data_IF_869586581581
#
_entry.id   IF_869586581581
#
_cell.length_a   1.000
_cell.length_b   1.000
_cell.length_c   1.000
_cell.angle_alpha   90.00
_cell.angle_beta   90.00
_cell.angle_gamma   90.00
#
_symmetry.space_group_name_H-M   'P 1'
#
loop_
_entity.id
_entity.type
_entity.pdbx_description
1 polymer ?
#
# COMPACT_ATOMS: atom_id res chain seq x y z
N UNK A 1 77.76 44.69 -28.05
CA UNK A 1 77.23 43.56 -26.99
C UNK A 1 75.75 43.75 -26.17
N UNK A 2 75.11 42.79 -27.65
CA UNK A 2 73.92 42.52 -27.33
C UNK A 2 73.36 40.96 -27.10
N UNK A 3 72.97 41.56 -25.36
CA UNK A 3 71.76 40.03 -24.66
C UNK A 3 70.77 39.59 -25.11
N UNK A 4 70.14 38.99 -25.84
CA UNK A 4 69.01 38.37 -26.21
C UNK A 4 68.40 37.24 -24.81
N UNK A 5 67.62 38.36 -24.47
CA UNK A 5 66.48 37.24 -22.70
C UNK A 5 65.64 36.39 -24.13
N UNK A 6 65.79 34.97 -23.50
CA UNK A 6 65.06 33.47 -24.57
C UNK A 6 63.44 33.77 -23.47
N UNK A 7 61.84 34.44 -23.47
CA UNK A 7 61.41 33.94 -23.29
C UNK A 7 60.69 32.35 -23.53
N UNK A 8 60.95 31.78 -22.39
CA UNK A 8 60.19 30.13 -22.32
C UNK A 8 58.48 30.94 -21.85
N UNK A 9 57.45 30.31 -22.61
CA UNK A 9 55.93 30.61 -22.53
C UNK A 9 55.96 29.21 -21.71
N UNK A 10 55.76 28.84 -20.52
CA UNK A 10 55.05 27.53 -20.36
C UNK A 10 54.02 27.53 -20.21
N UNK A 11 52.99 26.54 -21.37
CA UNK A 11 51.82 26.44 -22.24
C UNK A 11 51.28 25.25 -20.90
N UNK A 12 50.61 25.70 -19.74
CA UNK A 12 49.73 25.08 -18.94
C UNK A 12 49.11 24.31 -18.93
N UNK A 13 49.13 23.14 -19.62
CA UNK A 13 47.70 21.79 -19.55
C UNK A 13 47.00 21.78 -18.89
N UNK A 14 45.98 22.18 -18.67
CA UNK A 14 44.48 21.89 -17.79
C UNK A 14 44.30 20.51 -17.92
N UNK A 15 44.49 19.66 -17.42
CA UNK A 15 43.71 18.57 -17.18
C UNK A 15 42.48 18.92 -16.81
N UNK A 16 41.06 19.08 -17.45
CA UNK A 16 39.72 18.75 -16.62
C UNK A 16 40.14 17.32 -15.82
N UNK A 17 39.74 16.87 -15.02
CA UNK A 17 39.41 15.56 -14.41
C UNK A 17 37.73 15.77 -14.47
N UNK A 18 37.47 14.90 -15.25
CA UNK A 18 35.93 14.83 -15.36
C UNK A 18 35.84 13.71 -14.50
N UNK A 19 35.03 13.91 -13.29
CA UNK A 19 34.88 13.17 -12.04
C UNK A 19 33.73 12.05 -12.96
N UNK A 20 33.96 10.89 -12.38
CA UNK A 20 33.23 9.77 -12.70
C UNK A 20 31.78 9.88 -12.55
N UNK A 21 30.93 10.44 -14.04
CA UNK A 21 29.35 10.94 -14.05
C UNK A 21 28.50 9.47 -13.38
N UNK A 22 27.92 9.94 -12.42
CA UNK A 22 26.75 8.55 -11.95
C UNK A 22 26.37 8.53 -13.10
N UNK A 23 26.24 6.97 -13.21
CA UNK A 23 25.21 6.13 -14.28
C UNK A 23 23.96 6.46 -14.27
N UNK A 24 23.79 6.40 -15.60
CA UNK A 24 22.19 7.34 -15.53
C UNK A 24 21.14 5.77 -14.83
N UNK A 25 20.30 6.37 -14.05
CA UNK A 25 19.08 5.27 -13.15
C UNK A 25 18.94 4.68 -14.41
N UNK A 26 18.67 2.63 -14.06
CA UNK A 26 18.32 2.00 -15.28
C UNK A 26 16.63 1.54 -14.77
N UNK A 27 15.84 1.99 -14.95
CA UNK A 27 14.38 1.96 -15.15
C UNK A 27 14.31 0.50 -15.30
N UNK A 28 14.26 -0.24 -15.87
CA UNK A 28 13.68 -1.56 -15.91
C UNK A 28 14.23 -2.37 -14.73
N UNK A 29 15.68 -2.08 -14.29
CA UNK A 29 16.25 -2.43 -13.02
C UNK A 29 15.54 -2.92 -11.84
N UNK A 30 15.39 -1.15 -11.89
CA UNK A 30 14.36 -0.46 -10.66
C UNK A 30 12.88 -1.08 -10.57
N UNK A 31 11.96 -0.92 -11.60
CA UNK A 31 11.05 -1.57 -11.98
C UNK A 31 10.78 -2.92 -11.08
N UNK A 32 11.82 -3.52 -11.70
CA UNK A 32 11.82 -5.31 -11.59
C UNK A 32 12.54 -5.63 -10.15
N UNK A 33 12.84 -4.64 -9.36
CA UNK A 33 13.18 -4.94 -8.00
C UNK A 33 11.84 -4.37 -7.35
N UNK A 34 10.78 -3.25 -7.30
CA UNK A 34 9.98 -2.49 -6.82
C UNK A 34 9.10 -2.85 -7.55
N UNK A 35 8.42 -2.58 -8.38
CA UNK A 35 7.42 -2.89 -9.24
C UNK A 35 6.77 -3.81 -9.71
N UNK A 36 7.62 -4.93 -9.99
CA UNK A 36 7.29 -6.23 -10.69
C UNK A 36 6.29 -7.18 -10.08
N UNK A 37 6.73 -6.47 -8.52
CA UNK A 37 6.23 -7.92 -7.53
C UNK A 37 4.27 -7.75 -7.51
N UNK A 38 3.97 -6.41 -7.78
CA UNK A 38 2.53 -5.91 -7.65
C UNK A 38 2.02 -5.98 -8.82
N UNK A 39 3.14 -5.35 -10.25
CA UNK A 39 2.32 -4.78 -11.24
C UNK A 39 2.44 -5.90 -12.47
N UNK A 40 3.73 -6.74 -12.06
CA UNK A 40 3.87 -8.07 -12.99
C UNK A 40 5.22 -7.54 -13.59
N UNK A 41 5.93 -8.48 -14.08
CA UNK A 41 7.21 -8.58 -14.79
C UNK A 41 7.46 -7.40 -16.11
N UNK A 42 6.23 -7.51 -17.20
CA UNK A 42 5.22 -7.22 -18.36
C UNK A 42 4.80 -5.68 -17.93
N UNK A 43 4.35 -5.34 -16.92
CA UNK A 43 3.72 -4.57 -16.14
C UNK A 43 1.83 -5.56 -16.59
N UNK A 44 1.54 -6.43 -16.52
CA UNK A 44 0.28 -7.39 -17.18
C UNK A 44 -0.71 -7.08 -15.52
N UNK A 45 -0.13 -6.40 -14.81
CA UNK A 45 -0.94 -6.60 -13.57
C UNK A 45 -0.83 -7.85 -12.90
N UNK A 46 -1.42 -7.60 -11.46
CA UNK A 46 -1.25 -8.69 -10.86
C UNK A 46 -2.36 -8.03 -9.25
N UNK A 47 -1.43 -7.68 -8.25
CA UNK A 47 -1.88 -7.03 -7.03
C UNK A 47 -2.32 -5.31 -7.59
N UNK A 48 -1.51 -5.15 -8.05
CA UNK A 48 -1.49 -3.61 -9.06
C UNK A 48 -2.73 -3.70 -10.63
N UNK A 49 -2.48 -2.55 -10.77
CA UNK A 49 -3.09 -2.17 -12.00
C UNK A 49 -2.04 -2.76 -13.06
N UNK A 50 -2.73 -3.07 -14.56
CA UNK A 50 -2.02 -3.02 -15.39
C UNK A 50 -1.59 -1.79 -15.78
N UNK A 51 -0.45 -1.83 -15.84
CA UNK A 51 0.29 -0.71 -16.28
C UNK A 51 0.42 -0.47 -17.37
N UNK A 52 0.97 -1.75 -18.40
CA UNK A 52 0.83 -1.94 -19.91
C UNK A 52 -0.31 -2.04 -20.76
N UNK A 53 -1.63 -1.85 -19.79
CA UNK A 53 -2.92 -1.78 -20.72
C UNK A 53 -3.29 -0.75 -21.46
N UNK A 54 -2.98 -0.35 -23.00
CA UNK A 54 -3.25 0.78 -23.83
C UNK A 54 -4.42 1.82 -23.30
N UNK A 55 -5.62 1.65 -23.20
CA UNK A 55 -5.85 2.09 -22.39
C UNK A 55 -5.77 3.12 -21.40
N UNK A 56 -4.73 2.03 -20.00
CA UNK A 56 -4.28 2.50 -18.95
C UNK A 56 -3.52 3.72 -19.63
N UNK A 57 -2.56 3.27 -20.36
CA UNK A 57 -1.14 4.26 -21.08
C UNK A 57 -1.65 5.62 -21.91
N UNK A 58 -2.89 5.32 -22.45
CA UNK A 58 -3.41 6.69 -23.43
C UNK A 58 -4.20 7.18 -22.28
N UNK A 59 -4.68 7.13 -21.40
CA UNK A 59 -5.36 7.44 -20.38
C UNK A 59 -5.01 8.29 -19.44
N UNK A 60 -3.44 8.14 -18.87
CA UNK A 60 -2.60 8.72 -17.55
C UNK A 60 -1.76 9.70 -18.25
N UNK A 61 -1.26 10.45 -17.74
CA UNK A 61 -0.13 11.96 -18.04
C UNK A 61 1.18 10.77 -17.16
N UNK A 62 2.14 11.64 -17.65
CA UNK A 62 3.75 11.25 -17.19
C UNK A 62 3.22 11.77 -15.80
N UNK A 63 2.94 12.80 -15.38
CA UNK A 63 3.22 13.32 -14.05
C UNK A 63 2.36 12.85 -12.96
N UNK A 64 1.06 12.00 -13.27
CA UNK A 64 0.20 10.86 -13.20
C UNK A 64 1.04 9.82 -12.52
N UNK A 65 1.81 9.46 -13.19
CA UNK A 65 2.57 8.00 -12.80
C UNK A 65 3.77 8.31 -11.58
N UNK A 66 4.37 9.51 -12.23
CA UNK A 66 5.16 10.18 -11.35
C UNK A 66 4.49 9.83 -10.06
N UNK A 67 3.99 11.48 -9.55
CA UNK A 67 3.32 11.75 -8.43
C UNK A 67 2.77 10.12 -7.78
N UNK A 68 1.95 9.41 -8.39
CA UNK A 68 1.95 8.14 -7.80
C UNK A 68 3.07 7.19 -7.14
N UNK A 69 3.88 6.86 -8.30
CA UNK A 69 5.21 6.90 -7.27
C UNK A 69 5.59 7.22 -6.15
N UNK A 70 5.98 8.75 -6.22
CA UNK A 70 6.07 9.05 -5.12
C UNK A 70 5.28 9.19 -3.49
N UNK A 71 3.92 9.46 -3.79
CA UNK A 71 3.06 9.36 -3.07
C UNK A 71 2.42 7.81 -2.68
N UNK A 72 2.30 6.99 -3.26
CA UNK A 72 2.18 5.67 -3.19
C UNK A 72 0.51 6.05 -3.40
N UNK A 73 -0.25 4.97 -2.33
CA UNK A 73 -1.76 5.03 -2.28
C UNK A 73 -1.87 5.17 -0.76
N UNK A 74 -1.59 5.73 0.08
CA UNK A 74 -1.73 5.76 1.74
C UNK A 74 -3.11 4.89 2.05
N UNK A 75 -2.39 4.01 3.19
CA UNK A 75 -4.07 3.06 3.78
C UNK A 75 -4.23 1.85 2.42
N UNK A 76 -3.48 1.34 1.77
CA UNK A 76 -3.44 0.43 0.64
C UNK A 76 -1.92 0.06 0.17
N UNK A 77 -1.89 -1.26 -0.66
CA UNK A 77 -0.93 -2.06 -1.03
C UNK A 77 0.64 -1.23 -1.46
N UNK A 78 0.01 0.05 -2.60
CA UNK A 78 1.31 0.73 -3.05
C UNK A 78 1.56 1.68 -1.82
N UNK A 79 2.75 1.44 -1.71
CA UNK A 79 3.74 1.88 -1.20
C UNK A 79 4.05 3.50 -1.58
N UNK A 80 4.43 4.56 -0.78
CA UNK A 80 5.30 5.48 -1.33
C UNK A 80 6.38 5.60 -1.68
N UNK A 81 7.29 5.85 -2.73
CA UNK A 81 8.75 6.17 -3.42
C UNK A 81 9.28 7.24 -3.07
N UNK A 82 9.45 8.11 -2.08
CA UNK A 82 9.31 9.56 -1.70
C UNK A 82 11.03 9.56 -1.60
N UNK A 83 11.41 8.21 -1.42
CA UNK A 83 13.22 8.25 -1.15
C UNK A 83 13.98 7.84 -2.88
N UNK A 84 13.28 7.72 -3.52
CA UNK A 84 13.93 7.77 -5.02
C UNK A 84 13.98 9.04 -5.49
N UNK A 85 14.90 9.38 -6.13
CA UNK A 85 15.54 10.65 -6.91
C UNK A 85 14.71 10.78 -8.09
N UNK A 86 14.66 12.07 -8.48
CA UNK A 86 14.10 12.47 -9.78
C UNK A 86 14.15 11.28 -11.10
N UNK A 87 15.61 11.41 -11.22
CA UNK A 87 16.01 10.61 -11.93
C UNK A 87 16.23 8.90 -12.51
N UNK A 88 15.12 8.92 -10.68
CA UNK A 88 15.17 6.89 -10.66
C UNK A 88 13.42 7.37 -11.09
N UNK A 89 12.33 8.15 -10.46
CA UNK A 89 10.99 7.66 -11.12
C UNK A 89 11.13 7.93 -12.41
N UNK A 90 12.03 8.88 -13.41
CA UNK A 90 11.98 9.74 -14.34
C UNK A 90 11.95 8.30 -15.21
N UNK A 91 13.31 7.35 -14.85
CA UNK A 91 13.55 6.25 -15.23
C UNK A 91 12.70 5.11 -14.77
N UNK A 92 12.16 4.61 -14.54
CA UNK A 92 10.92 4.05 -14.27
C UNK A 92 9.59 4.33 -15.07
N UNK A 93 9.40 5.58 -15.00
CA UNK A 93 8.20 6.19 -15.69
C UNK A 93 8.84 6.08 -17.59
N UNK A 94 9.50 6.23 -17.52
CA UNK A 94 10.12 5.86 -19.51
C UNK A 94 10.06 4.46 -19.42
N UNK A 95 10.58 3.67 -18.44
CA UNK A 95 10.33 2.00 -18.49
C UNK A 95 9.06 1.40 -18.48
N UNK A 96 8.00 2.65 -17.84
CA UNK A 96 6.55 1.73 -18.35
C UNK A 96 5.97 2.37 -19.81
N UNK A 97 6.68 3.54 -20.04
CA UNK A 97 6.01 4.39 -21.32
C UNK A 97 7.01 3.27 -22.31
N UNK A 98 7.73 2.80 -21.96
CA UNK A 98 8.39 1.39 -23.55
C UNK A 98 7.75 0.54 -23.83
N UNK A 99 6.11 0.21 -22.85
CA UNK A 99 5.64 -0.80 -23.47
C UNK A 99 4.01 0.07 -24.49
N UNK A 100 4.22 1.31 -24.81
CA UNK A 100 3.42 1.85 -25.36
C UNK A 100 3.94 2.81 -26.45
N UNK A 101 3.27 2.57 -27.54
CA UNK A 101 4.13 3.21 -28.75
C UNK A 101 3.16 4.78 -29.07
N UNK A 102 2.10 4.72 -28.50
CA UNK A 102 1.00 5.89 -28.91
C UNK A 102 1.31 6.90 -27.84
N UNK A 103 0.61 8.13 -28.15
CA UNK A 103 0.90 10.04 -27.37
C UNK A 103 0.28 9.35 -26.44
N UNK A 104 1.12 10.57 -25.28
CA UNK A 104 1.34 10.86 -23.87
C UNK A 104 0.27 11.92 -23.69
N UNK A 105 -1.09 11.70 -23.01
CA UNK A 105 -1.35 12.66 -23.13
C UNK A 105 -0.90 13.57 -21.81
N UNK A 106 -1.50 14.68 -22.17
CA UNK A 106 -2.03 16.30 -21.26
C UNK A 106 -2.92 16.41 -21.11
N UNK A 107 -2.75 16.89 -19.34
CA UNK A 107 -4.03 17.47 -18.90
C UNK A 107 -4.10 19.18 -17.97
N UNK A 108 -4.62 19.71 -18.24
CA UNK A 108 -5.03 21.08 -17.48
C UNK A 108 -5.04 20.89 -15.83
N UNK A 109 -4.14 21.73 -15.40
CA UNK A 109 -4.11 21.22 -13.94
C UNK A 109 -4.94 22.21 -13.03
N UNK A 110 -6.11 22.71 -13.88
CA UNK A 110 -7.25 23.61 -13.58
C UNK A 110 -8.02 22.77 -12.70
N UNK A 111 -9.07 23.56 -11.56
CA UNK A 111 -10.12 22.83 -11.23
C UNK A 111 -11.16 23.00 -11.66
N UNK A 112 -12.16 21.60 -12.22
CA UNK A 112 -13.23 21.53 -12.83
C UNK A 112 -14.77 22.33 -12.07
N UNK A 113 -15.57 23.00 -12.39
CA UNK A 113 -16.65 23.80 -11.74
C UNK A 113 -17.84 22.61 -12.08
N UNK A 114 -18.16 22.54 -10.87
CA UNK A 114 -19.73 21.26 -11.00
C UNK A 114 -20.29 21.74 -9.73
N UNK A 115 -21.68 21.05 -9.73
CA UNK A 115 -22.34 20.78 -8.48
C UNK A 115 -22.07 19.63 -8.37
N UNK A 116 -21.28 18.98 -7.00
CA UNK A 116 -20.96 17.86 -6.14
C UNK A 116 -21.96 17.17 -5.72
N UNK A 117 -23.21 18.24 -5.06
CA UNK A 117 -24.62 17.27 -4.48
C UNK A 117 -25.22 16.22 -5.43
N UNK A 118 -25.17 17.35 -6.77
CA UNK A 118 -25.61 16.34 -7.81
C UNK A 118 -24.81 15.42 -8.90
N UNK A 119 -23.53 15.93 -8.87
CA UNK A 119 -22.55 14.71 -8.56
C UNK A 119 -22.63 13.70 -7.61
N UNK A 120 -23.29 13.68 -6.67
CA UNK A 120 -22.86 12.74 -5.07
C UNK A 120 -24.43 11.75 -5.89
N UNK A 121 -25.72 12.21 -6.44
CA UNK A 121 -26.47 11.39 -7.10
C UNK A 121 -26.55 10.66 -8.10
N UNK A 122 -25.24 11.16 -9.15
CA UNK A 122 -24.91 10.43 -10.26
C UNK A 122 -23.80 9.47 -9.90
N UNK A 123 -23.40 9.19 -9.02
CA UNK A 123 -22.20 8.77 -8.31
C UNK A 123 -22.39 7.29 -7.65
N UNK A 124 -23.98 7.51 -6.68
CA UNK A 124 -24.66 6.54 -6.25
C UNK A 124 -25.63 5.61 -7.38
N UNK A 125 -25.42 6.48 -8.36
CA UNK A 125 -26.21 5.66 -9.67
C UNK A 125 -25.50 4.81 -10.48
N UNK A 126 -24.27 5.43 -10.44
CA UNK A 126 -23.62 4.66 -11.71
C UNK A 126 -22.06 4.55 -11.23
N UNK A 127 -21.53 5.00 -9.91
CA UNK A 127 -20.08 4.64 -9.57
C UNK A 127 -20.11 3.74 -8.20
N UNK A 128 -20.87 3.76 -7.70
CA UNK A 128 -20.84 3.44 -6.39
C UNK A 128 -20.91 1.70 -6.43
N UNK A 129 -21.54 1.40 -7.23
CA UNK A 129 -21.33 -0.23 -7.29
C UNK A 129 -20.21 -0.90 -7.74
N UNK A 130 -18.90 -0.35 -8.54
CA UNK A 130 -17.97 -0.92 -8.12
C UNK A 130 -16.75 0.23 -7.52
N UNK A 131 -16.89 1.59 -7.21
CA UNK A 131 -15.84 1.97 -6.53
C UNK A 131 -16.34 2.15 -5.57
N UNK A 132 -17.69 2.13 -4.49
CA UNK A 132 -17.91 1.63 -3.54
C UNK A 132 -18.64 3.25 -3.03
N UNK A 133 -19.61 3.38 -1.95
CA UNK A 133 -20.67 4.28 -1.76
C UNK A 133 -19.61 5.58 -1.50
N UNK A 134 -18.33 5.76 -0.62
CA UNK A 134 -17.82 6.48 -0.73
C UNK A 134 -16.45 7.13 -1.58
N UNK A 135 -16.41 6.47 -2.23
CA UNK A 135 -15.24 6.11 -3.14
C UNK A 135 -13.82 5.35 -3.03
N UNK A 136 -14.06 3.96 -1.37
CA UNK A 136 -13.50 3.45 -1.05
C UNK A 136 -12.60 2.44 -1.64
N UNK A 137 -13.11 2.08 -2.97
CA UNK A 137 -12.81 1.15 -4.04
C UNK A 137 -13.32 0.16 -3.95
N UNK A 138 -13.55 -1.05 -4.99
CA UNK A 138 -14.00 -2.22 -5.26
C UNK A 138 -13.83 -3.24 -3.58
N UNK A 139 -15.09 -3.90 -3.85
CA UNK A 139 -15.04 -4.92 -2.89
C UNK A 139 -14.06 -6.10 -3.32
N UNK A 140 -12.88 -6.02 -3.24
CA UNK A 140 -11.97 -7.64 -3.91
C UNK A 140 -11.08 -7.48 -3.22
N UNK A 141 -10.82 -9.12 -3.25
CA UNK A 141 -10.31 -10.07 -2.32
C UNK A 141 -8.44 -9.44 -2.71
N UNK A 142 -8.43 -8.30 -2.55
CA UNK A 142 -6.91 -7.95 -2.63
C UNK A 142 -6.11 -8.70 -3.63
N UNK A 143 -4.81 -8.27 -3.05
CA UNK A 143 -3.60 -9.26 -3.43
C UNK A 143 -4.46 -11.06 -3.54
N UNK A 144 -4.79 -11.63 -4.89
CA UNK A 144 -4.36 -13.04 -4.51
C UNK A 144 -3.19 -13.43 -5.38
N UNK A 145 -2.68 -13.90 -4.74
CA UNK A 145 -1.39 -14.89 -5.65
C UNK A 145 -1.58 -15.70 -6.61
N UNK A 146 -2.34 -16.06 -6.48
CA UNK A 146 -3.59 -17.00 -7.47
C UNK A 146 -4.50 -16.95 -8.12
N UNK A 147 -4.59 -15.80 -8.29
CA UNK A 147 -5.85 -15.03 -9.06
C UNK A 147 -6.04 -15.81 -10.33
N UNK A 148 -7.22 -16.12 -10.74
CA UNK A 148 -7.57 -16.47 -12.34
C UNK A 148 -6.93 -15.46 -12.92
N UNK A 149 -6.70 -15.34 -14.42
CA UNK A 149 -6.21 -14.38 -15.32
C UNK A 149 -7.55 -13.60 -15.58
N UNK A 150 -8.44 -14.36 -15.45
CA UNK A 150 -10.19 -14.06 -15.79
C UNK A 150 -11.06 -13.20 -14.46
N UNK A 151 -10.28 -12.85 -13.30
CA UNK A 151 -10.83 -12.47 -12.10
C UNK A 151 -11.18 -10.50 -12.73
N UNK A 152 -11.97 -10.04 -12.43
CA UNK A 152 -12.36 -9.01 -12.61
C UNK A 152 -11.29 -7.79 -12.32
N UNK A 153 -11.20 -6.92 -12.69
CA UNK A 153 -9.92 -5.53 -12.74
C UNK A 153 -10.59 -4.80 -11.37
N UNK A 154 -10.55 -4.84 -10.25
CA UNK A 154 -11.11 -4.39 -9.14
C UNK A 154 -10.92 -2.63 -9.27
N UNK A 155 -12.05 -2.28 -9.37
CA UNK A 155 -12.44 -0.38 -9.32
C UNK A 155 -11.05 -0.16 -7.79
N UNK A 156 -10.60 0.84 -8.45
CA UNK A 156 -9.39 1.45 -7.67
C UNK A 156 -10.00 2.52 -6.34
N UNK A 157 -9.85 3.09 -5.35
CA UNK A 157 -9.80 3.67 -4.26
C UNK A 157 -9.94 5.22 -5.39
N UNK A 158 -11.52 5.96 -4.97
CA UNK A 158 -11.10 6.82 -5.57
C UNK A 158 -10.89 7.96 -4.29
N UNK A 159 -11.48 8.17 -3.19
CA UNK A 159 -11.23 8.54 -1.52
C UNK A 159 -9.78 8.42 -1.48
N UNK A 160 -8.95 7.97 -2.10
CA UNK A 160 -7.30 7.97 -1.55
C UNK A 160 -6.81 8.88 -2.04
N UNK A 161 -6.00 9.86 -0.45
CA UNK A 161 -5.37 10.72 -0.89
C UNK A 161 -3.77 11.07 -2.00
N UNK A 162 -3.33 9.91 -2.33
CA UNK A 162 -2.75 9.88 -3.28
C UNK A 162 -2.90 9.45 -4.39
N UNK A 163 -4.29 9.12 -4.49
CA UNK A 163 -4.88 9.02 -5.88
C UNK A 163 -5.91 10.41 -6.17
N UNK A 164 -6.27 11.36 -5.36
CA UNK A 164 -7.07 12.76 -5.61
C UNK A 164 -5.73 13.83 -5.57
N UNK A 165 -4.16 13.63 -4.94
CA UNK A 165 -3.30 14.65 -5.69
C UNK A 165 -2.85 14.07 -6.90
N UNK A 166 -2.44 12.83 -7.00
CA UNK A 166 -2.18 12.78 -8.46
C UNK A 166 -3.03 13.10 -9.73
N UNK A 167 -4.25 12.93 -9.42
CA UNK A 167 -4.77 12.88 -10.40
C UNK A 167 -5.46 14.43 -10.52
N UNK A 168 -5.66 14.93 -11.97
CA UNK A 168 -6.10 16.13 -12.15
C UNK A 168 -7.52 16.38 -12.56
N UNK A 169 -8.37 16.47 -12.50
CA UNK A 169 -9.62 17.03 -13.00
C UNK A 169 -9.72 16.75 -14.34
N UNK A 170 -9.28 17.16 -15.29
CA UNK A 170 -9.03 17.27 -16.61
C UNK A 170 -8.60 15.73 -17.10
N UNK A 171 -7.90 14.42 -16.46
CA UNK A 171 -7.41 13.84 -16.35
C UNK A 171 -8.89 12.64 -15.70
N UNK A 172 -9.64 12.88 -15.03
CA UNK A 172 -10.83 12.59 -14.61
C UNK A 172 -12.10 12.38 -14.74
N UNK A 173 -12.25 13.96 -15.78
CA UNK A 173 -13.42 13.98 -16.43
C UNK A 173 -13.09 13.38 -17.94
N UNK A 174 -11.61 13.09 -18.24
CA UNK A 174 -11.37 12.38 -20.05
C UNK A 174 -11.78 10.57 -19.40
N UNK A 175 -10.78 10.44 -18.21
CA UNK A 175 -11.42 9.15 -18.40
C UNK A 175 -13.05 8.22 -17.85
N UNK A 176 -13.78 9.73 -17.11
CA UNK A 176 -15.17 9.45 -17.33
C UNK A 176 -15.92 9.34 -18.85
N UNK A 177 -15.50 10.45 -19.75
CA UNK A 177 -16.01 10.73 -21.04
C UNK A 177 -15.44 9.05 -21.68
N UNK A 178 -14.47 8.54 -21.89
CA UNK A 178 -13.80 8.02 -22.38
C UNK A 178 -14.14 6.57 -22.04
N UNK A 179 -13.77 5.87 -20.86
CA UNK A 179 -14.21 4.82 -20.50
C UNK A 179 -12.10 4.44 -20.20
N UNK A 180 -12.62 3.19 -20.36
CA UNK A 180 -11.35 1.93 -20.07
C UNK A 180 -11.71 0.61 -20.90
N UNK A 181 -11.00 0.84 -22.13
CA UNK A 181 -11.17 -0.33 -23.09
C UNK A 181 -10.45 -1.46 -22.19
N UNK A 182 -10.54 -2.75 -22.48
CA UNK A 182 -10.38 -4.00 -22.00
C UNK A 182 -10.45 -3.82 -20.16
N UNK A 183 -11.09 -2.60 -19.66
CA UNK A 183 -11.73 -2.89 -18.13
C UNK A 183 -13.54 -2.61 -18.17
N UNK A 184 -13.81 -2.94 -17.03
CA UNK A 184 -15.05 -2.51 -16.32
C UNK A 184 -15.93 -1.27 -16.80
N UNK A 185 -14.84 -0.35 -16.85
CA UNK A 185 -14.75 1.43 -16.57
C UNK A 185 -15.40 1.71 -17.88
N UNK A 186 -16.49 1.92 -18.18
CA UNK A 186 -17.36 1.63 -19.28
C UNK A 186 -17.28 3.70 -19.72
N UNK A 187 -18.04 4.43 -21.23
CA UNK A 187 -17.56 5.56 -21.14
C UNK A 187 -18.74 6.12 -20.39
N UNK A 188 -18.74 6.81 -19.94
CA UNK A 188 -20.24 7.20 -19.32
C UNK A 188 -20.92 8.52 -20.47
N UNK A 189 -20.29 9.35 -21.20
CA UNK A 189 -20.38 9.86 -22.59
C UNK A 189 -21.59 8.72 -23.67
N UNK A 190 -21.00 7.47 -23.91
CA UNK A 190 -21.73 6.82 -24.06
C UNK A 190 -22.77 6.04 -23.12
N UNK A 191 -22.97 6.10 -22.14
CA UNK A 191 -24.21 5.54 -21.68
C UNK A 191 -25.28 7.26 -21.75
N UNK A 192 -25.08 8.29 -22.07
CA UNK A 192 -25.78 9.29 -22.49
C UNK A 192 -25.86 9.95 -21.50
N UNK A 193 -24.76 10.34 -20.44
CA UNK A 193 -24.37 11.79 -19.51
C UNK A 193 -24.12 12.85 -20.16
N UNK A 194 -24.50 13.70 -19.98
CA UNK A 194 -23.95 14.71 -20.69
C UNK A 194 -22.60 15.34 -20.18
N UNK A 195 -22.05 16.29 -20.90
CA UNK A 195 -20.49 16.69 -20.46
C UNK A 195 -21.10 17.52 -18.73
N UNK A 196 -21.87 18.13 -18.35
CA UNK A 196 -21.95 18.76 -17.41
C UNK A 196 -22.00 17.76 -16.63
N UNK A 197 -23.02 16.46 -16.46
CA UNK A 197 -23.17 16.16 -15.17
C UNK A 197 -21.94 15.45 -15.16
N UNK A 198 -20.91 14.85 -16.10
CA UNK A 198 -19.62 14.84 -16.28
C UNK A 198 -19.27 15.37 -15.28
N UNK A 199 -19.12 16.90 -15.27
CA UNK A 199 -18.29 18.12 -14.56
C UNK A 199 -19.01 17.78 -13.13
N UNK A 200 -19.94 17.53 -13.11
CA UNK A 200 -20.62 17.42 -11.89
C UNK A 200 -20.08 16.28 -10.87
N UNK A 201 -19.93 14.68 -11.36
CA UNK A 201 -19.09 13.75 -11.28
C UNK A 201 -17.97 14.08 -10.86
N UNK A 202 -17.09 14.82 -11.19
CA UNK A 202 -15.33 15.47 -10.64
C UNK A 202 -15.54 16.05 -10.36
N UNK A 203 -16.47 16.91 -9.65
CA UNK A 203 -16.59 17.84 -8.31
C UNK A 203 -16.78 17.12 -7.27
N UNK A 204 -17.94 15.88 -7.47
CA UNK A 204 -17.98 15.14 -6.01
C UNK A 204 -17.26 14.39 -5.56
N UNK A 205 -16.19 13.88 -6.96
CA UNK A 205 -14.78 12.92 -6.58
C UNK A 205 -14.34 13.69 -5.80
N UNK A 206 -13.64 14.85 -6.36
CA UNK A 206 -12.85 16.09 -5.12
C UNK A 206 -13.50 16.45 -3.87
N UNK A 207 -14.97 16.15 -4.22
CA UNK A 207 -15.15 16.51 -2.49
C UNK A 207 -14.80 15.72 -1.72
N UNK A 208 -14.15 14.17 -2.00
CA UNK A 208 -13.81 13.28 -1.18
C UNK A 208 -12.55 13.53 -0.32
N UNK A 209 -11.53 14.96 -0.81
CA UNK A 209 -10.32 15.79 -0.40
C UNK A 209 -10.61 16.02 0.84
N UNK A 210 -12.07 16.55 1.17
CA UNK A 210 -12.25 17.07 2.73
C UNK A 210 -12.79 16.20 3.75
N UNK A 211 -12.39 14.28 3.77
CA UNK A 211 -12.02 13.54 4.56
C UNK A 211 -11.06 13.80 4.85
N UNK A 212 -10.06 14.03 4.06
CA UNK A 212 -8.59 13.83 4.53
C UNK A 212 -7.98 15.34 5.37
N UNK A 213 -8.56 15.70 5.81
CA UNK A 213 -8.12 16.59 6.70
C UNK A 213 -6.76 16.86 7.44
N UNK A 214 -6.31 14.81 8.14
CA UNK A 214 -5.18 14.55 8.89
C UNK A 214 -4.23 13.60 7.55
N UNK A 215 -3.12 13.84 7.69
CA UNK A 215 -2.15 13.15 6.64
C UNK A 215 -2.41 11.91 7.26
N UNK A 216 -2.71 10.89 5.90
CA UNK A 216 -2.87 9.39 6.25
C UNK A 216 -1.77 8.79 6.82
N UNK A 217 -1.69 8.17 8.07
CA UNK A 217 -0.73 7.34 8.46
C UNK A 217 -0.37 6.68 7.65
N UNK A 218 1.20 6.76 7.46
CA UNK A 218 1.87 5.94 6.55
C UNK A 218 1.62 4.46 7.03
N UNK A 219 1.88 3.29 6.70
CA UNK A 219 2.16 2.16 7.01
C UNK A 219 3.26 1.93 7.65
N UNK A 220 3.96 2.58 7.40
CA UNK A 220 5.76 2.47 7.74
C UNK A 220 5.62 3.01 8.88
N UNK A 221 4.75 4.05 9.74
CA UNK A 221 4.87 4.71 11.11
C UNK A 221 4.07 4.25 11.95
N UNK A 222 3.27 2.69 11.46
CA UNK A 222 2.33 1.82 12.19
C UNK A 222 3.56 1.10 12.84
N UNK A 223 3.94 0.69 14.27
CA UNK A 223 4.46 -0.30 14.39
C UNK A 223 4.41 -1.88 14.18
N UNK A 224 5.54 -2.64 13.75
CA UNK A 224 4.77 -3.80 13.13
C UNK A 224 4.50 -4.82 14.29
N UNK A 225 5.29 -4.35 15.43
CA UNK A 225 5.25 -5.35 16.78
C UNK A 225 4.65 -4.59 17.98
N UNK A 226 3.69 -5.29 18.81
CA UNK A 226 3.35 -5.12 20.08
C UNK A 226 4.37 -5.16 21.27
N UNK A 227 4.66 -4.78 21.39
CA UNK A 227 5.88 -4.92 23.13
C UNK A 227 5.34 -4.08 23.93
N UNK A 228 5.30 -5.31 24.95
CA UNK A 228 4.94 -4.86 26.52
C UNK A 228 6.09 -5.59 27.75
N UNK A 229 6.55 -4.78 28.49
CA UNK A 229 6.94 -4.98 29.55
C UNK A 229 6.48 -5.81 30.82
N UNK A 230 6.75 -6.76 31.33
CA UNK A 230 5.46 -7.38 32.27
C UNK A 230 6.30 -7.19 33.68
N UNK A 231 6.08 -6.55 34.63
CA UNK A 231 6.45 -7.04 36.41
C UNK A 231 7.02 -8.23 37.03
N UNK A 232 5.93 -9.05 36.00
CA UNK A 232 5.23 -10.38 36.71
C UNK A 232 6.57 -11.17 36.04
N UNK A 233 6.26 -12.68 36.72
CA UNK A 233 7.03 -13.73 36.23
C UNK A 233 6.73 -14.38 35.37
N UNK A 234 7.62 -14.98 33.93
CA UNK A 234 7.40 -15.53 32.92
C UNK A 234 6.40 -16.40 33.21
N UNK A 235 5.96 -16.76 34.18
CA UNK A 235 4.95 -17.90 34.37
C UNK A 235 3.59 -17.31 34.41
N UNK A 236 3.59 -15.72 35.50
CA UNK A 236 2.54 -15.50 35.70
C UNK A 236 1.75 -14.30 34.85
N UNK A 237 3.33 -14.05 33.57
CA UNK A 237 3.10 -13.33 32.53
C UNK A 237 2.06 -14.40 31.54
N UNK A 238 2.38 -15.71 31.02
CA UNK A 238 1.87 -16.54 30.52
C UNK A 238 0.49 -17.08 30.87
N UNK A 239 0.05 -17.05 32.18
CA UNK A 239 -1.47 -17.54 32.49
C UNK A 239 -1.85 -16.08 32.54
N UNK A 240 -1.20 -14.77 32.52
CA UNK A 240 -2.54 -13.18 32.51
C UNK A 240 -2.90 -13.59 30.97
N UNK A 241 -2.10 -13.78 30.05
CA UNK A 241 -2.26 -13.75 28.83
C UNK A 241 -3.31 -14.62 28.40
N UNK A 242 -3.41 -16.12 29.36
CA UNK A 242 -4.31 -16.64 29.22
C UNK A 242 -5.35 -16.44 29.12
N UNK A 243 -5.97 -15.53 30.56
CA UNK A 243 -7.11 -14.93 31.15
C UNK A 243 -7.34 -14.31 30.66
N UNK A 244 -6.47 -13.48 29.60
CA UNK A 244 -6.87 -12.45 29.24
C UNK A 244 -7.92 -12.07 27.66
N UNK A 245 -7.15 -13.43 27.02
CA UNK A 245 -7.52 -13.77 25.82
C UNK A 245 -8.89 -14.41 25.97
N UNK A 246 -8.97 -15.11 26.92
CA UNK A 246 -10.61 -15.92 27.58
C UNK A 246 -11.72 -14.91 27.66
N UNK A 247 -10.81 -13.97 28.25
CA UNK A 247 -12.08 -12.67 28.71
C UNK A 247 -12.53 -12.49 27.25
N UNK A 248 -12.09 -11.77 26.24
CA UNK A 248 -12.20 -11.81 25.21
C UNK A 248 -12.67 -12.36 23.92
N UNK A 249 -13.30 -13.65 24.56
CA UNK A 249 -13.78 -14.50 23.54
C UNK A 249 -13.01 -15.13 22.78
N UNK A 250 -11.27 -15.22 23.34
CA UNK A 250 -10.62 -16.23 22.65
C UNK A 250 -10.80 -17.62 23.43
N UNK A 251 -10.62 -18.39 22.42
CA UNK A 251 -10.38 -19.98 22.49
C UNK A 251 -8.82 -20.00 22.42
N UNK A 252 -8.04 -20.54 23.79
CA UNK A 252 -7.22 -21.38 24.08
C UNK A 252 -6.50 -22.34 23.16
N UNK A 253 -5.84 -22.76 22.46
CA UNK A 253 -5.64 -23.62 21.47
C UNK A 253 -4.25 -24.67 21.97
N UNK A 254 -3.38 -23.77 22.39
CA UNK A 254 -2.44 -24.67 22.93
C UNK A 254 -1.41 -23.11 23.45
N UNK A 255 -0.18 -23.92 24.96
CA UNK A 255 0.96 -23.06 25.19
C UNK A 255 1.98 -24.24 24.61
N UNK A 256 2.80 -23.56 24.02
CA UNK A 256 4.42 -23.88 23.62
C UNK A 256 5.50 -23.08 23.98
N UNK A 257 6.50 -24.21 24.50
CA UNK A 257 7.47 -23.70 24.51
C UNK A 257 8.33 -23.20 23.17
N UNK A 258 9.25 -22.02 22.59
CA UNK A 258 9.66 -21.40 21.20
C UNK A 258 10.33 -22.69 21.05
N UNK A 259 11.22 -23.13 21.46
CA UNK A 259 12.35 -23.98 21.15
C UNK A 259 11.90 -25.42 21.45
N UNK A 260 10.73 -26.15 21.61
CA UNK A 260 10.30 -27.05 21.52
C UNK A 260 9.96 -27.89 19.93
N UNK A 261 10.98 -29.14 20.46
CA UNK A 261 11.33 -29.52 19.20
C UNK A 261 12.63 -29.12 18.01
N UNK A 262 13.55 -28.31 18.45
CA UNK A 262 14.42 -27.52 17.61
C UNK A 262 15.42 -28.59 18.69
N UNK A 263 15.50 -28.47 20.01
CA UNK A 263 16.56 -28.99 20.98
C UNK A 263 16.00 -30.57 21.53
N UNK A 264 17.10 -30.83 21.68
CA UNK A 264 17.02 -32.63 22.61
C UNK A 264 15.72 -32.00 24.08
N UNK A 265 15.48 -33.19 24.40
CA UNK A 265 14.36 -32.97 25.47
C UNK A 265 15.03 -32.54 26.94
N UNK A 266 14.89 -31.86 27.45
CA UNK A 266 15.61 -31.07 28.66
C UNK A 266 16.78 -29.81 28.42
N UNK A 267 17.21 -29.89 26.72
CA UNK A 267 17.87 -29.09 26.70
C UNK A 267 17.13 -27.43 25.71
N UNK A 268 15.85 -27.73 25.45
CA UNK A 268 15.39 -26.03 25.09
C UNK A 268 14.71 -25.15 25.97
N UNK A 269 15.15 -24.23 25.86
CA UNK A 269 14.56 -22.91 26.73
C UNK A 269 13.06 -22.89 27.21
N UNK A 270 13.00 -22.95 28.46
CA UNK A 270 11.64 -23.04 29.26
C UNK A 270 11.76 -21.05 29.11
N UNK A 271 12.22 -20.48 28.88
CA UNK A 271 12.48 -18.61 28.93
C UNK A 271 11.81 -18.12 27.78
N UNK A 272 10.98 -18.94 27.08
CA UNK A 272 10.11 -18.39 25.88
C UNK A 272 9.04 -19.41 25.65
N UNK A 273 7.66 -18.84 25.72
CA UNK A 273 6.52 -19.29 25.68
C UNK A 273 5.76 -18.42 24.61
N UNK A 274 5.36 -19.33 23.80
CA UNK A 274 4.10 -19.24 22.83
C UNK A 274 3.05 -19.71 23.18
N UNK A 275 1.73 -18.43 23.41
CA UNK A 275 -0.04 -19.06 23.76
C UNK A 275 -0.35 -18.34 22.31
N UNK A 276 -0.93 -19.62 22.27
CA UNK A 276 -1.73 -20.23 20.72
C UNK A 276 -3.51 -20.04 21.03
N UNK A 277 -3.78 -18.88 20.29
CA UNK A 277 -5.27 -18.61 21.01
C UNK A 277 -6.27 -18.48 19.37
N UNK A 278 -7.02 -18.12 19.41
CA UNK A 278 -8.22 -18.00 17.98
C UNK A 278 -9.51 -17.38 18.59
N UNK A 279 -10.14 -16.66 17.91
CA UNK A 279 -11.61 -16.10 17.89
C UNK A 279 -12.28 -16.75 16.72
N UNK A 280 -13.27 -17.74 16.70
CA UNK A 280 -13.74 -18.36 15.45
C UNK A 280 -14.43 -18.07 14.88
N UNK A 281 -15.45 -17.01 15.27
CA UNK A 281 -16.68 -16.02 14.44
C UNK A 281 -15.44 -15.00 13.46
N UNK A 282 -15.01 -14.32 14.49
CA UNK A 282 -14.05 -13.52 13.67
C UNK A 282 -13.04 -13.97 12.37
N UNK A 283 -12.45 -14.78 12.87
CA UNK A 283 -11.87 -15.30 11.61
C UNK A 283 -12.51 -15.78 10.94
N UNK A 284 -14.12 -16.29 11.06
CA UNK A 284 -14.82 -17.04 10.02
C UNK A 284 -15.53 -16.20 8.83
N UNK A 285 -15.60 -14.72 9.69
CA UNK A 285 -16.19 -13.24 8.80
C UNK A 285 -14.65 -13.10 7.85
N UNK A 286 -13.73 -13.00 8.28
CA UNK A 286 -12.32 -12.30 8.16
C UNK A 286 -12.37 -13.22 6.48
N UNK A 287 -12.01 -14.89 7.02
CA UNK A 287 -11.57 -15.61 5.84
C UNK A 287 -12.78 -16.01 4.93
N UNK A 288 -13.54 -15.63 4.96
CA UNK A 288 -14.90 -15.26 3.54
C UNK A 288 -14.69 -14.22 3.39
N UNK A 289 -13.46 -13.00 3.64
CA UNK A 289 -13.47 -11.79 2.36
C UNK A 289 -12.64 -11.93 1.77
N UNK A 290 -11.31 -12.71 2.31
CA UNK A 290 -9.74 -13.05 1.66
C UNK A 290 -9.62 -14.35 2.55
N UNK A 291 -9.25 -15.45 1.70
CA UNK A 291 -8.45 -16.65 2.64
C UNK A 291 -7.00 -16.82 3.08
N UNK A 292 -6.67 -15.37 2.19
CA UNK A 292 -4.99 -15.29 2.50
C UNK A 292 -4.96 -14.59 4.57
N UNK A 293 -6.02 -14.28 4.96
CA UNK A 293 -5.77 -14.40 6.18
C UNK A 293 -5.63 -15.32 6.85
N UNK A 294 -5.45 -16.67 6.55
CA UNK A 294 -5.54 -17.59 7.17
C UNK A 294 -3.38 -18.40 7.17
N UNK A 295 -2.58 -16.92 6.60
CA UNK A 295 -1.44 -16.96 6.84
C UNK A 295 -0.92 -16.55 8.09
N UNK A 296 -1.99 -15.92 8.52
CA UNK A 296 -1.63 -15.66 10.46
C UNK A 296 -1.64 -16.23 11.26
N UNK A 297 -2.51 -17.18 11.04
CA UNK A 297 -3.24 -18.26 11.90
C UNK A 297 -2.38 -19.18 12.15
N UNK A 298 -2.17 -19.76 13.68
CA UNK A 298 -3.37 -19.39 14.40
C UNK A 298 -2.37 -18.24 15.07
N UNK A 299 -3.29 -17.19 15.43
CA UNK A 299 -3.51 -16.05 16.55
C UNK A 299 -2.49 -16.31 17.27
N UNK A 300 -1.03 -15.89 17.83
CA UNK A 300 -0.53 -15.52 19.02
C UNK A 300 0.01 -14.72 19.62
N UNK A 301 0.51 -14.87 20.63
CA UNK A 301 1.33 -13.73 21.67
C UNK A 301 2.77 -14.96 22.33
N UNK A 302 3.96 -14.20 22.46
CA UNK A 302 5.32 -14.67 23.10
C UNK A 302 5.26 -14.55 24.08
N UNK A 303 5.41 -14.29 25.21
CA UNK A 303 6.42 -14.34 26.45
C UNK A 303 7.82 -14.65 26.22
N UNK A 304 8.45 -13.73 26.66
CA UNK A 304 9.96 -14.07 26.76
C UNK A 304 10.30 -13.55 27.96
N UNK A 305 11.47 -13.77 28.51
CA UNK A 305 12.18 -13.64 29.47
C UNK A 305 13.67 -13.38 29.27
N UNK A 306 14.12 -12.41 29.23
CA UNK A 306 15.39 -11.87 28.90
C UNK A 306 15.80 -11.04 29.52
N UNK A 307 17.18 -11.36 30.30
CA UNK A 307 18.81 -10.51 31.28
C UNK A 307 17.60 -9.73 32.39
N UNK A 308 16.64 -10.92 32.67
CA UNK A 308 15.65 -10.76 34.28
C UNK A 308 14.29 -9.76 34.04
N UNK A 309 14.66 -9.47 32.50
CA UNK A 309 13.08 -8.98 32.26
C UNK A 309 11.72 -9.78 31.28
N UNK A 310 10.71 -9.69 32.09
CA UNK A 310 9.41 -10.38 30.71
C UNK A 310 9.16 -9.36 30.09
N UNK A 311 8.96 -10.08 28.89
CA UNK A 311 8.06 -9.20 27.74
C UNK A 311 7.50 -9.77 26.95
N UNK A 312 5.74 -9.12 26.92
CA UNK A 312 4.65 -9.68 25.79
C UNK A 312 4.75 -9.06 24.59
N UNK A 313 4.86 -9.79 23.42
CA UNK A 313 5.03 -9.28 22.43
C UNK A 313 4.29 -10.11 21.04
N UNK A 314 4.02 -9.22 20.61
CA UNK A 314 2.64 -9.44 19.18
C UNK A 314 3.03 -8.90 18.08
N UNK A 315 2.88 -9.90 16.90
CA UNK A 315 2.46 -8.51 15.58
C UNK A 315 1.14 -8.26 15.65
N UNK A 316 1.43 -6.70 15.17
CA UNK A 316 0.43 -5.60 14.72
C UNK A 316 -0.71 -5.96 13.90
N UNK A 317 -1.40 -6.35 14.08
CA UNK A 317 -2.88 -6.64 13.00
C UNK A 317 -3.23 -5.50 12.08
N UNK A 318 -2.64 -4.07 12.83
CA UNK A 318 -3.20 -3.34 11.73
C UNK A 318 -1.72 -2.96 10.67
N UNK A 319 -0.97 -3.01 11.38
CA UNK A 319 0.28 -3.05 10.16
C UNK A 319 -0.26 -4.36 9.02
N UNK A 320 -1.06 -5.54 8.99
CA UNK A 320 -1.01 -6.16 8.48
C UNK A 320 -1.98 -5.73 7.23
N UNK A 321 -3.02 -5.18 7.76
CA UNK A 321 -4.27 -4.27 6.97
C UNK A 321 -3.72 -4.27 5.61
N UNK A 322 -2.87 -3.95 5.36
CA UNK A 322 -2.46 -2.75 4.19
C UNK A 322 -2.31 -4.10 3.12
N UNK A 323 -2.17 -5.83 3.46
CA UNK A 323 -1.72 -6.58 2.72
C UNK A 323 -2.85 -7.16 2.00
N UNK A 324 -3.72 -6.70 2.35
CA UNK A 324 -5.44 -7.57 1.92
C UNK A 324 -5.93 -6.32 0.93
N UNK A 325 -5.75 -4.83 1.14
CA UNK A 325 -5.62 -3.60 0.30
C UNK A 325 -7.39 -4.00 0.34
N UNK A 326 -8.46 -3.91 1.55
CA UNK A 326 -9.44 -4.71 1.48
C UNK A 326 -10.13 -3.72 3.24
N UNK A 327 -11.88 -2.92 2.87
CA UNK A 327 -11.73 -2.12 3.55
C UNK A 327 -12.30 -2.85 4.36
N UNK A 328 -12.87 -3.97 4.78
CA UNK A 328 -13.86 -4.94 5.96
C UNK A 328 -12.74 -5.33 6.20
N UNK A 329 -11.28 -5.78 6.02
CA UNK A 329 -10.26 -6.10 6.76
C UNK A 329 -9.44 -5.28 6.88
N UNK A 330 -9.32 -3.76 6.54
CA UNK A 330 -9.03 -2.42 7.39
C UNK A 330 -9.63 -2.47 8.62
N UNK A 331 -10.81 -2.89 8.62
CA UNK A 331 -11.52 -2.17 10.05
C UNK A 331 -11.52 -3.59 10.73
N UNK A 332 -11.22 -4.62 10.45
CA UNK A 332 -10.80 -6.15 11.04
C UNK A 332 -9.68 -6.42 11.73
N UNK A 333 -8.64 -5.68 11.11
CA UNK A 333 -7.34 -5.41 11.57
C UNK A 333 -7.37 -4.52 12.80
N UNK A 334 -8.14 -3.22 12.26
CA UNK A 334 -8.06 -2.50 13.39
C UNK A 334 -8.97 -3.09 14.94
N UNK A 335 -10.24 -3.09 14.73
CA UNK A 335 -10.40 -4.30 15.64
C UNK A 335 -9.51 -5.59 16.76
N UNK A 336 -9.08 -6.38 15.66
CA UNK A 336 -7.92 -6.97 15.99
C UNK A 336 -6.95 -6.43 17.03
N UNK A 337 -6.22 -5.40 16.61
CA UNK A 337 -5.35 -4.71 17.18
C UNK A 337 -6.04 -4.37 18.22
N UNK A 338 -6.93 -3.42 18.60
CA UNK A 338 -7.52 -3.25 19.70
C UNK A 338 -7.78 -4.28 20.85
N UNK A 339 -7.80 -5.13 20.12
CA UNK A 339 -7.65 -6.65 21.01
C UNK A 339 -7.03 -6.99 21.45
N UNK A 340 -5.78 -7.22 20.30
CA UNK A 340 -4.39 -7.62 21.25
C UNK A 340 -3.79 -6.46 22.29
N UNK A 341 -3.64 -5.53 21.74
CA UNK A 341 -3.36 -3.94 22.84
C UNK A 341 -4.37 -4.62 24.24
N UNK A 342 -5.22 -4.86 24.15
CA UNK A 342 -5.95 -4.75 25.74
C UNK A 342 -6.01 -6.12 26.45
N UNK A 343 -5.29 -7.15 25.14
CA UNK A 343 -4.87 -8.38 25.86
C UNK A 343 -3.43 -8.57 26.78
N UNK A 344 -2.56 -7.26 25.83
CA UNK A 344 -1.33 -7.36 26.00
C UNK A 344 -1.13 -6.43 27.76
N UNK A 345 -2.01 -4.77 28.03
CA UNK A 345 -1.95 -4.28 28.72
C UNK A 345 -2.48 -5.47 29.77
N UNK A 346 -3.72 -5.71 29.84
CA UNK A 346 -4.48 -6.63 31.13
C UNK A 346 -3.64 -7.66 31.71
N UNK A 347 -2.55 -8.13 30.95
CA UNK A 347 -1.73 -9.32 30.82
C UNK A 347 -0.08 -8.66 31.68
N UNK A 348 -0.55 -7.37 31.53
CA UNK A 348 1.16 -6.83 32.18
C UNK A 348 0.75 -5.64 33.03
N UNK A 349 -0.43 -5.08 33.43
CA UNK A 349 -0.63 -4.38 34.57
C UNK A 349 -1.65 -4.95 35.53
#
# INVERSE_FOLDING_TARGET
MTGKWLQLSLLGLALTLAGPGAAEPNGARLYAQMCAVCHGDAGDGGVGVPLRLPAFQAGVPDAYLEQTIRLGRPGRVMPGFDHLSDAEVDAIVEHIRSWYDGERPQYSQARIAGDAKRGAQLYAEHCAQCHGDQGQGGQGTGVTFSRPRDLPIIAPALNNPGFLTAASDAMIKATLMQGREGTPMVSFRDQGLSEREIDDLVAYVRSFEQQHTEPAARVEDIEPVLVYDSPYSLEETVEAVERAAVGRNFRLIRRQQLEEGLFPEGEASDKQVIVYFCNFNFLYDALTVDPRVGLFLPCRVTVIEREGRVQVMSINPKRLSVLFNNERLDRACDEMHDLYTAILEEATF
#
